data_IF_858764920004
#
_entry.id   IF_858764920004
#
_cell.length_a   1.000
_cell.length_b   1.000
_cell.length_c   1.000
_cell.angle_alpha   90.00
_cell.angle_beta   90.00
_cell.angle_gamma   90.00
#
_symmetry.space_group_name_H-M   'P 1'
#
loop_
_entity.id
_entity.type
_entity.pdbx_description
1 polymer ?
#
# COMPACT_ATOMS: atom_id res chain seq x y z
N UNK A 1 -18.33 -16.18 30.90
CA UNK A 1 -16.82 -15.61 30.31
C UNK A 1 -16.37 -14.46 30.48
N UNK A 2 -15.26 -13.84 31.58
CA UNK A 2 -15.06 -12.55 31.70
C UNK A 2 -14.58 -11.88 30.47
N UNK A 3 -15.50 -10.63 30.03
CA UNK A 3 -14.60 -9.67 29.06
C UNK A 3 -13.50 -9.48 28.83
N UNK A 4 -13.07 -8.90 30.03
CA UNK A 4 -11.85 -8.46 30.45
C UNK A 4 -10.24 -9.59 30.33
N UNK A 5 -10.62 -10.53 30.41
CA UNK A 5 -10.46 -11.97 30.25
C UNK A 5 -9.91 -12.73 29.05
N UNK A 6 -11.09 -12.16 27.86
CA UNK A 6 -10.74 -13.09 27.03
C UNK A 6 -9.38 -12.54 26.12
N UNK A 7 -8.94 -11.09 26.07
CA UNK A 7 -7.88 -10.80 25.55
C UNK A 7 -7.02 -11.53 26.08
N UNK A 8 -6.53 -11.84 27.01
CA UNK A 8 -5.49 -12.90 27.74
C UNK A 8 -5.16 -13.94 27.31
N UNK A 9 -6.42 -14.70 27.42
CA UNK A 9 -6.53 -15.86 27.32
C UNK A 9 -6.53 -16.43 25.55
N UNK A 10 -7.08 -15.31 24.50
CA UNK A 10 -6.71 -15.57 23.38
C UNK A 10 -5.17 -15.59 22.75
N UNK A 11 -4.96 -14.67 23.43
CA UNK A 11 -3.34 -13.84 23.30
C UNK A 11 -2.41 -15.36 23.88
N UNK A 12 -2.86 -16.12 24.96
CA UNK A 12 -2.12 -17.08 25.68
C UNK A 12 -2.50 -18.80 24.81
N UNK A 13 -3.57 -18.59 24.11
CA UNK A 13 -3.93 -19.48 23.52
C UNK A 13 -2.99 -19.74 22.32
N UNK A 14 -2.92 -18.58 21.53
CA UNK A 14 -2.42 -18.34 20.42
C UNK A 14 -0.57 -18.44 20.18
N UNK A 15 -0.40 -17.32 21.56
CA UNK A 15 1.08 -18.19 21.84
C UNK A 15 1.33 -19.86 21.89
N UNK A 16 0.96 -20.22 22.58
CA UNK A 16 0.61 -21.75 22.82
C UNK A 16 0.73 -22.69 21.53
N UNK A 17 -0.11 -22.12 20.65
CA UNK A 17 -0.16 -22.83 19.15
C UNK A 17 1.06 -22.52 18.26
N UNK A 18 1.54 -21.37 18.17
CA UNK A 18 2.71 -20.99 17.67
C UNK A 18 3.89 -21.42 18.33
N UNK A 19 4.31 -22.05 19.87
CA UNK A 19 4.95 -22.43 20.32
C UNK A 19 5.46 -23.98 20.05
N UNK A 20 4.39 -24.42 19.77
CA UNK A 20 3.69 -25.98 19.90
C UNK A 20 4.14 -25.97 18.35
N UNK A 21 3.87 -25.64 17.31
CA UNK A 21 4.26 -26.23 16.06
C UNK A 21 2.09 -26.55 15.05
N UNK A 22 1.61 -26.55 16.68
CA UNK A 22 0.30 -27.15 15.79
C UNK A 22 -0.34 -26.17 15.15
N UNK A 23 -0.38 -25.76 14.07
CA UNK A 23 -1.75 -25.06 13.26
C UNK A 23 -2.99 -24.95 13.08
N UNK A 24 -3.37 -25.64 13.59
CA UNK A 24 -4.82 -26.04 13.59
C UNK A 24 -5.97 -25.21 13.08
N UNK A 25 -5.61 -23.81 13.60
CA UNK A 25 -6.44 -22.09 13.28
C UNK A 25 -5.06 -21.27 13.17
N UNK A 26 -4.98 -20.80 11.72
CA UNK A 26 -4.39 -19.87 11.77
C UNK A 26 -5.15 -18.48 11.94
N UNK A 27 -4.55 -17.27 12.46
CA UNK A 27 -5.00 -16.24 12.23
C UNK A 27 -4.39 -15.82 10.94
N UNK A 28 -5.55 -15.38 10.04
CA UNK A 28 -5.04 -14.46 8.69
C UNK A 28 -5.30 -13.00 8.58
N UNK A 29 -4.38 -12.10 8.48
CA UNK A 29 -5.04 -10.66 8.02
C UNK A 29 -5.69 -10.63 6.73
N UNK A 30 -6.36 -9.22 7.22
CA UNK A 30 -7.02 -9.23 5.37
C UNK A 30 -6.51 -7.04 5.08
N UNK A 31 -6.65 -7.09 3.92
CA UNK A 31 -6.37 -5.45 3.75
C UNK A 31 -7.56 -4.67 4.38
N UNK A 32 -7.23 -3.36 5.17
CA UNK A 32 -8.61 -3.20 5.52
C UNK A 32 -9.29 -1.93 5.01
N UNK A 33 -8.08 -1.73 3.84
CA UNK A 33 -8.95 -0.76 2.99
C UNK A 33 -8.19 -0.73 1.48
N UNK A 34 -9.21 -0.67 0.64
CA UNK A 34 -8.80 -0.95 -0.58
C UNK A 34 -7.34 0.11 -1.05
N UNK A 35 -6.22 -0.46 -1.69
CA UNK A 35 -5.33 0.24 -2.43
C UNK A 35 -5.41 -0.02 -3.87
N UNK A 36 -5.19 1.63 -4.21
CA UNK A 36 -5.32 1.59 -5.44
C UNK A 36 -3.99 2.36 -6.04
N UNK A 37 -4.18 3.00 -7.92
CA UNK A 37 -3.02 3.59 -8.04
C UNK A 37 -3.93 4.76 -8.85
N UNK A 38 -3.59 6.25 -8.85
CA UNK A 38 -3.65 6.97 -10.13
C UNK A 38 -3.50 6.61 -11.45
N UNK A 39 -4.49 6.44 -11.98
CA UNK A 39 -4.10 6.63 -13.66
C UNK A 39 -4.83 7.34 -14.41
N UNK A 40 -5.10 7.41 -15.81
CA UNK A 40 -5.89 8.21 -16.25
C UNK A 40 -6.89 7.29 -17.13
N UNK A 41 -8.33 7.56 -16.68
CA UNK A 41 -9.52 7.33 -17.53
C UNK A 41 -9.12 7.32 -18.81
N UNK A 42 -9.11 6.10 -19.63
CA UNK A 42 -9.05 6.66 -21.26
C UNK A 42 -10.32 6.82 -22.05
N UNK A 43 -11.42 7.33 -21.50
CA UNK A 43 -12.18 7.64 -22.20
C UNK A 43 -12.70 9.44 -21.72
N UNK A 44 -12.30 9.69 -20.41
CA UNK A 44 -12.54 11.22 -20.14
C UNK A 44 -11.44 11.84 -20.28
N UNK A 45 -10.19 11.24 -20.20
CA UNK A 45 -8.43 11.45 -19.80
C UNK A 45 -8.27 12.38 -18.40
N UNK A 46 -9.45 11.47 -17.29
CA UNK A 46 -9.67 12.39 -15.93
C UNK A 46 -8.36 11.50 -15.46
N UNK A 47 -7.72 11.71 -14.49
CA UNK A 47 -7.27 10.85 -13.55
C UNK A 47 -7.99 10.44 -12.61
N UNK A 48 -8.11 8.98 -12.53
CA UNK A 48 -9.22 8.59 -11.21
C UNK A 48 -8.22 7.45 -10.57
N UNK A 49 -8.96 7.21 -9.18
CA UNK A 49 -8.56 6.00 -8.32
C UNK A 49 -8.68 4.46 -8.76
N UNK A 50 -7.42 3.99 -9.65
CA UNK A 50 -7.69 2.51 -10.21
C UNK A 50 -7.57 1.53 -9.15
N UNK A 51 -8.49 0.93 -8.09
CA UNK A 51 -8.29 0.33 -7.35
C UNK A 51 -7.68 -1.26 -7.82
N UNK A 52 -6.64 -1.73 -7.20
CA UNK A 52 -5.33 -2.75 -7.02
C UNK A 52 -6.00 -3.72 -7.06
N UNK A 53 -5.88 -3.77 -5.14
CA UNK A 53 -6.42 -4.13 -3.86
C UNK A 53 -7.63 -4.03 -3.44
N UNK A 54 -8.70 -5.11 -3.41
CA UNK A 54 -9.38 -4.47 -2.40
C UNK A 54 -9.03 -4.85 -1.23
N UNK A 55 -10.71 -3.41 -0.16
CA UNK A 55 -10.68 -4.64 1.06
C UNK A 55 -11.32 -5.42 1.34
N UNK A 56 -10.72 -6.40 2.35
CA UNK A 56 -10.92 -7.64 3.12
C UNK A 56 -10.21 -8.82 1.90
N UNK A 57 -9.27 -8.57 1.36
CA UNK A 57 -8.26 -9.13 0.31
C UNK A 57 -7.27 -9.86 1.56
N UNK A 58 -7.21 -11.17 1.83
CA UNK A 58 -5.70 -11.95 2.29
C UNK A 58 -5.09 -11.36 2.06
N UNK A 59 -4.46 -11.33 3.16
CA UNK A 59 -2.47 -11.16 3.07
C UNK A 59 -1.96 -11.94 3.17
N UNK A 60 -0.23 -12.61 2.44
CA UNK A 60 -0.58 -11.41 1.50
C UNK A 60 -1.18 -11.33 0.21
N UNK A 61 -1.05 -10.40 -0.40
CA UNK A 61 -1.16 -10.36 -1.96
C UNK A 61 -0.88 -9.33 -2.87
N UNK A 62 -0.74 -9.74 -4.06
CA UNK A 62 -0.10 -8.72 -5.02
C UNK A 62 -0.67 -9.23 -6.53
N UNK A 63 -0.75 -7.80 -7.26
CA UNK A 63 -1.39 -7.60 -8.18
C UNK A 63 -0.67 -7.05 -9.44
N UNK A 64 -0.16 -7.70 -10.48
CA UNK A 64 0.32 -7.07 -11.67
C UNK A 64 -0.42 -6.31 -12.74
N UNK A 65 -0.11 -5.30 -12.73
CA UNK A 65 -1.12 -4.52 -13.88
C UNK A 65 0.00 -4.22 -15.19
N UNK A 66 -0.19 -3.80 -15.99
CA UNK A 66 0.26 -3.62 -17.44
C UNK A 66 0.01 -1.77 -17.96
N UNK A 67 1.24 -1.54 -17.71
CA UNK A 67 1.14 -0.23 -18.61
C UNK A 67 2.05 0.20 -19.61
N UNK A 68 1.91 1.14 -20.48
CA UNK A 68 2.60 1.49 -21.61
C UNK A 68 3.16 3.22 -21.77
N UNK A 69 4.38 3.42 -22.41
CA UNK A 69 5.10 4.56 -22.40
C UNK A 69 3.91 5.64 -23.40
N UNK A 70 3.42 6.84 -22.74
CA UNK A 70 3.09 7.38 -23.66
C UNK A 70 3.52 8.18 -24.86
N UNK A 71 5.29 8.33 -24.87
CA UNK A 71 5.70 9.02 -25.57
C UNK A 71 7.21 8.28 -25.51
N UNK A 72 8.08 8.72 -26.96
CA UNK A 72 8.93 8.43 -26.71
C UNK A 72 10.13 8.60 -25.99
N UNK A 73 11.21 7.66 -25.54
CA UNK A 73 12.13 8.22 -24.59
C UNK A 73 11.70 9.04 -23.16
N UNK A 74 10.23 8.62 -22.89
CA UNK A 74 9.71 9.08 -21.60
C UNK A 74 10.56 8.89 -20.41
N UNK A 75 11.13 10.13 -19.76
CA UNK A 75 11.82 9.37 -18.72
C UNK A 75 11.56 8.99 -17.29
N UNK A 76 10.05 9.17 -17.38
CA UNK A 76 9.76 8.60 -15.62
C UNK A 76 8.08 8.75 -15.99
N UNK A 77 7.66 8.27 -14.42
CA UNK A 77 6.14 8.05 -14.39
C UNK A 77 6.14 8.80 -12.46
N UNK A 78 5.17 9.61 -12.73
CA UNK A 78 4.63 9.66 -11.64
C UNK A 78 3.48 8.91 -10.82
N UNK A 79 3.90 7.90 -9.99
CA UNK A 79 3.17 7.32 -9.53
C UNK A 79 2.94 7.56 -7.77
N UNK A 80 1.11 7.25 -7.99
CA UNK A 80 0.94 7.52 -6.76
C UNK A 80 -0.49 6.81 -6.12
N UNK A 81 0.48 6.40 -5.09
CA UNK A 81 -1.03 5.34 -4.27
C UNK A 81 -1.76 5.24 -3.14
N UNK A 82 -3.08 5.13 -3.52
CA UNK A 82 -4.25 5.15 -3.16
C UNK A 82 -4.54 4.72 -2.22
N UNK A 83 -5.60 5.03 -0.92
CA UNK A 83 -6.32 4.00 -0.05
C UNK A 83 -7.68 4.71 -0.36
N UNK A 84 -8.67 3.53 -0.79
CA UNK A 84 -10.25 4.47 -0.93
C UNK A 84 -10.68 3.17 -1.45
N UNK A 85 -12.43 3.55 -1.62
CA UNK A 85 -13.21 2.65 -2.10
C UNK A 85 -14.00 3.25 -3.43
N UNK A 86 -13.71 5.19 -3.90
CA UNK A 86 -13.99 5.70 -4.75
C UNK A 86 -13.22 5.69 -5.80
N UNK A 87 -13.67 5.86 -7.47
CA UNK A 87 -13.41 6.35 -8.41
C UNK A 87 -12.49 7.71 -8.33
N UNK A 88 -13.24 8.78 -7.71
CA UNK A 88 -12.80 10.22 -7.89
C UNK A 88 -12.26 10.50 -6.64
N UNK A 89 -11.04 11.33 -6.88
CA UNK A 89 -9.81 11.32 -6.14
C UNK A 89 -9.89 12.08 -5.05
N UNK A 90 -10.85 13.20 -4.83
CA UNK A 90 -11.90 13.74 -3.71
C UNK A 90 -12.26 12.97 -2.94
N UNK A 91 -12.15 11.78 -2.92
CA UNK A 91 -12.84 11.02 -1.89
C UNK A 91 -11.98 9.81 -1.39
N UNK A 92 -10.93 9.84 -1.73
CA UNK A 92 -9.69 9.08 -1.13
C UNK A 92 -8.80 9.45 -0.36
N UNK A 93 -7.65 8.74 -0.16
CA UNK A 93 -6.38 9.43 0.43
C UNK A 93 -5.17 8.67 -0.52
N UNK A 94 -4.63 9.86 -0.78
CA UNK A 94 -3.31 9.36 -1.76
C UNK A 94 -1.78 9.01 -0.56
N UNK A 95 -1.60 8.12 -0.60
CA UNK A 95 -1.07 7.99 0.97
C UNK A 95 0.95 8.10 0.24
N UNK A 96 1.05 8.39 -0.91
CA UNK A 96 2.32 8.52 -1.60
C UNK A 96 2.54 8.66 -3.02
N UNK A 97 3.32 9.29 -3.50
CA UNK A 97 3.55 9.98 -4.86
C UNK A 97 4.74 10.24 -4.92
N UNK A 98 5.55 9.02 -5.82
CA UNK A 98 6.62 9.17 -6.11
C UNK A 98 7.16 9.02 -7.69
N UNK A 99 8.02 9.75 -8.21
CA UNK A 99 8.31 9.88 -9.35
C UNK A 99 9.48 8.66 -10.00
N UNK A 100 9.14 7.97 -10.69
CA UNK A 100 9.87 6.16 -11.04
C UNK A 100 10.27 6.83 -12.52
N UNK A 101 11.40 6.81 -12.24
CA UNK A 101 12.44 7.20 -13.49
C UNK A 101 12.70 5.92 -13.83
N UNK A 102 12.40 6.29 -15.73
CA UNK A 102 12.55 5.11 -16.55
C UNK A 102 14.05 5.05 -16.78
N UNK A 103 14.59 4.22 -17.74
CA UNK A 103 15.95 4.04 -18.28
C UNK A 103 15.40 5.35 -19.90
N UNK A 104 16.82 5.44 -20.38
CA UNK A 104 16.47 5.93 -21.40
C UNK A 104 16.19 5.21 -23.05
N UNK A 105 15.98 5.91 -23.58
CA UNK A 105 15.83 4.95 -25.20
C UNK A 105 14.54 4.23 -25.48
N UNK A 106 13.11 4.59 -24.73
CA UNK A 106 12.28 3.21 -24.35
C UNK A 106 11.34 4.36 -25.57
N UNK A 107 10.85 3.35 -26.48
CA UNK A 107 9.92 3.41 -27.32
C UNK A 107 8.38 3.87 -27.24
N UNK A 108 7.81 4.71 -27.90
CA UNK A 108 6.33 4.59 -27.70
C UNK A 108 5.47 3.71 -27.52
N UNK A 109 4.79 3.06 -26.41
CA UNK A 109 4.16 2.18 -26.83
C UNK A 109 5.24 0.57 -25.93
N UNK A 110 6.12 1.18 -25.19
CA UNK A 110 6.65 0.30 -24.43
C UNK A 110 6.07 -0.47 -23.24
N UNK A 111 6.16 -1.80 -23.21
CA UNK A 111 5.38 -2.16 -21.79
C UNK A 111 5.91 -2.06 -20.53
N UNK A 112 5.25 -1.78 -19.83
CA UNK A 112 5.94 -1.48 -18.46
C UNK A 112 5.01 -1.70 -17.12
N UNK A 113 5.46 -3.69 -16.43
CA UNK A 113 4.66 -4.40 -15.95
C UNK A 113 5.00 -3.65 -14.57
N UNK A 114 3.60 -3.61 -13.52
CA UNK A 114 3.96 -2.72 -12.62
C UNK A 114 2.72 -3.65 -10.93
N UNK A 115 4.10 -4.28 -10.26
CA UNK A 115 3.66 -4.97 -9.37
C UNK A 115 3.40 -3.99 -7.97
N UNK A 116 1.97 -4.31 -7.61
CA UNK A 116 1.94 -3.62 -6.70
C UNK A 116 1.75 -5.11 -5.42
N UNK A 117 2.31 -5.30 -3.71
CA UNK A 117 2.49 -6.23 -3.36
C UNK A 117 1.97 -5.70 -1.94
N UNK A 118 1.05 -6.26 -1.12
CA UNK A 118 0.97 -6.03 0.40
C UNK A 118 1.21 -7.08 1.22
N UNK A 119 2.04 -6.80 2.14
CA UNK A 119 3.12 -7.97 3.24
C UNK A 119 2.11 -8.30 4.20
N UNK A 120 2.47 -9.27 5.03
CA UNK A 120 1.75 -9.31 6.43
C UNK A 120 2.04 -8.28 7.30
N UNK A 121 2.76 -7.54 7.02
CA UNK A 121 3.14 -6.31 8.56
C UNK A 121 2.15 -5.05 7.28
N UNK A 122 1.55 -5.48 6.10
CA UNK A 122 0.60 -4.71 5.81
C UNK A 122 1.76 -3.02 4.62
N UNK A 123 3.22 -3.79 4.77
CA UNK A 123 3.68 -2.76 4.07
C UNK A 123 3.55 -2.80 2.38
N UNK A 124 3.81 -2.19 1.71
CA UNK A 124 3.44 -1.74 -0.05
C UNK A 124 4.80 -1.61 -0.62
N UNK A 125 4.75 -3.13 -1.19
CA UNK A 125 5.99 -3.34 -2.38
C UNK A 125 5.68 -2.88 -3.85
N UNK A 126 6.04 -1.95 -4.41
CA UNK A 126 6.12 -1.95 -5.36
C UNK A 126 7.01 -2.50 -6.72
N UNK A 127 7.06 -3.57 -7.56
CA UNK A 127 7.81 -4.15 -8.33
C UNK A 127 7.76 -3.52 -9.50
N UNK A 128 8.76 -2.67 -10.20
CA UNK A 128 8.58 -2.28 -11.70
C UNK A 128 9.33 -2.97 -12.69
N UNK A 129 9.05 -3.83 -13.70
CA UNK A 129 9.70 -4.26 -14.49
C UNK A 129 9.43 -3.74 -16.32
N UNK A 130 10.51 -3.57 -16.82
CA UNK A 130 10.35 -3.55 -18.22
C UNK A 130 11.34 -4.73 -19.02
N UNK A 131 10.16 -5.52 -19.58
CA UNK A 131 10.60 -6.77 -20.38
C UNK A 131 12.04 -6.88 -21.22
N UNK A 132 11.71 -5.60 -22.33
CA UNK A 132 12.58 -5.50 -23.56
C UNK A 132 14.02 -5.06 -23.11
N UNK A 133 13.99 -3.95 -22.02
CA UNK A 133 15.56 -3.62 -21.43
C UNK A 133 16.26 -4.55 -20.57
N UNK A 134 15.07 -5.39 -19.42
CA UNK A 134 15.62 -5.71 -18.46
C UNK A 134 15.66 -5.07 -17.23
N UNK A 135 14.93 -4.55 -17.12
CA UNK A 135 14.81 -3.43 -16.07
C UNK A 135 14.07 -3.75 -14.98
N UNK A 136 14.56 -3.90 -13.69
CA UNK A 136 13.69 -4.10 -12.58
C UNK A 136 13.97 -3.24 -11.68
N UNK A 137 13.13 -2.72 -10.65
CA UNK A 137 13.53 -2.08 -9.67
C UNK A 137 12.37 -2.23 -8.26
N UNK A 138 12.59 -1.86 -7.84
CA UNK A 138 11.79 -2.55 -5.98
C UNK A 138 11.83 -1.04 -5.78
N UNK A 139 10.12 -0.29 -4.95
CA UNK A 139 10.35 0.77 -4.07
C UNK A 139 9.49 0.21 -2.65
N UNK A 140 9.61 0.30 -2.10
CA UNK A 140 9.23 0.27 -0.35
C UNK A 140 8.54 1.31 0.54
N UNK A 141 6.94 1.55 0.28
CA UNK A 141 6.38 2.30 0.85
C UNK A 141 6.02 1.66 1.97
N UNK A 142 6.08 2.85 3.22
CA UNK A 142 5.56 2.60 4.31
C UNK A 142 4.38 3.60 4.31
N UNK A 143 3.37 2.91 5.04
CA UNK A 143 2.22 3.77 4.97
C UNK A 143 1.94 5.04 6.06
N UNK A 144 2.39 6.21 5.52
CA UNK A 144 2.51 7.44 6.07
C UNK A 144 1.14 7.83 6.69
N UNK A 145 1.05 7.09 7.46
CA UNK A 145 -0.20 7.02 8.17
C UNK A 145 0.33 8.35 9.97
N UNK A 146 1.56 8.31 9.69
CA UNK A 146 2.05 8.87 10.57
C UNK A 146 1.69 10.09 10.78
N UNK A 147 1.58 10.85 12.03
CA UNK A 147 1.35 12.24 12.58
C UNK A 147 3.07 12.70 12.23
N UNK A 148 2.89 14.13 11.67
CA UNK A 148 4.02 14.37 10.81
C UNK A 148 4.88 14.85 11.91
N UNK A 149 6.34 15.11 12.28
CA UNK A 149 7.06 15.21 13.13
C UNK A 149 6.64 17.08 13.76
N UNK A 150 5.67 17.49 13.32
CA UNK A 150 4.86 18.56 13.91
C UNK A 150 4.06 18.43 14.72
N UNK A 151 2.62 17.39 14.53
CA UNK A 151 1.55 16.96 14.59
C UNK A 151 2.05 15.97 16.05
N UNK A 152 3.30 15.43 16.11
CA UNK A 152 3.61 14.61 17.14
C UNK A 152 4.43 15.56 18.43
N UNK A 153 4.98 16.85 17.71
CA UNK A 153 5.65 17.52 18.83
C UNK A 153 4.78 18.43 18.97
N UNK A 154 3.39 18.85 18.40
CA UNK A 154 1.88 19.68 19.14
C UNK A 154 1.32 18.80 19.80
N UNK A 155 1.18 17.56 19.63
CA UNK A 155 0.04 16.33 20.59
C UNK A 155 1.20 16.55 22.02
N UNK A 156 2.04 16.13 21.92
CA UNK A 156 3.62 15.94 22.97
C UNK A 156 3.06 16.85 24.00
N UNK A 157 3.05 18.15 23.36
CA UNK A 157 2.70 19.43 24.21
C UNK A 157 1.39 19.37 24.92
N UNK A 158 0.68 18.97 24.57
CA UNK A 158 -0.84 19.07 24.63
C UNK A 158 -0.41 18.03 25.89
N UNK A 159 -0.14 16.55 25.39
CA UNK A 159 -0.14 15.85 26.65
C UNK A 159 0.45 15.79 27.62
N UNK A 160 1.22 16.78 27.61
CA UNK A 160 2.48 17.40 29.17
C UNK A 160 1.53 18.20 29.89
N UNK A 161 0.74 18.99 29.38
CA UNK A 161 -0.60 19.86 30.35
C UNK A 161 -1.58 19.10 30.59
N UNK A 162 -1.94 17.50 30.91
CA UNK A 162 -2.88 17.03 31.35
C UNK A 162 -1.89 16.46 32.55
N UNK A 163 -2.25 16.92 33.45
CA UNK A 163 -1.88 16.04 34.59
C UNK A 163 -3.44 15.25 35.48
N UNK A 164 -2.44 13.88 35.08
CA UNK A 164 -3.21 12.90 35.54
C UNK A 164 -3.58 13.11 36.83
N UNK A 165 -4.63 12.86 37.64
CA UNK A 165 -5.30 13.01 38.53
C UNK A 165 -5.41 11.68 38.84
#
# INVERSE_FOLDING_TARGET
MNPDEVVSLGAALYGAQITRGNHKKSIQDVCSHSIGIVTLDRKTSKKINSIQIRRNSWLPVSVTNVFRTAVKNQQGIEFSITEGEFAELTDITIISTTYLALPEGLEQGTKIEITLQLDHAQLIHVFLKIPCVKYEKEFCFERNANLSEVDVARLTGLIADYEVY
#
